data_IF_200239871097
#
_entry.id   IF_200239871097
#
_cell.length_a   1.000
_cell.length_b   1.000
_cell.length_c   1.000
_cell.angle_alpha   90.00
_cell.angle_beta   90.00
_cell.angle_gamma   90.00
#
_symmetry.space_group_name_H-M   'P 1'
#
loop_
_entity.id
_entity.type
_entity.pdbx_description
1 polymer ?
#
# COMPACT_ATOMS: atom_id res chain seq x y z
N UNK A 1 11.22 -14.66 8.62
CA UNK A 1 10.21 -13.89 8.19
C UNK A 1 9.57 -13.22 9.97
N UNK A 2 9.75 -13.90 10.71
CA UNK A 2 9.86 -13.67 12.18
C UNK A 2 10.70 -12.24 12.58
N UNK A 3 11.42 -11.68 12.27
CA UNK A 3 12.40 -10.27 12.52
C UNK A 3 11.60 -9.45 11.85
N UNK A 4 11.23 -9.59 10.34
CA UNK A 4 10.85 -8.59 9.35
C UNK A 4 9.04 -8.05 9.97
N UNK A 5 8.57 -8.93 10.45
CA UNK A 5 7.05 -8.84 11.19
C UNK A 5 7.40 -8.19 12.19
N UNK A 6 8.47 -8.15 13.43
CA UNK A 6 8.72 -7.66 14.31
C UNK A 6 9.42 -5.88 14.20
N UNK A 7 9.93 -5.94 13.18
CA UNK A 7 10.73 -4.54 12.23
C UNK A 7 9.81 -3.71 11.90
N UNK A 8 8.92 -4.33 11.23
CA UNK A 8 7.34 -4.02 10.87
C UNK A 8 6.70 -3.41 11.37
N UNK A 9 6.01 -3.82 12.76
CA UNK A 9 5.58 -3.43 13.66
C UNK A 9 6.56 -2.46 14.17
N UNK A 10 7.24 -2.23 14.71
CA UNK A 10 8.15 -0.88 15.04
C UNK A 10 8.20 0.17 13.64
N UNK A 11 8.38 -0.54 12.49
CA UNK A 11 8.92 0.77 11.50
C UNK A 11 7.50 1.64 11.41
N UNK A 12 6.52 0.74 11.05
CA UNK A 12 4.94 1.36 10.96
C UNK A 12 4.87 2.68 11.08
N UNK A 13 4.51 2.27 13.14
CA UNK A 13 4.60 3.82 13.60
C UNK A 13 5.48 4.80 13.74
N UNK A 14 6.94 4.22 13.32
CA UNK A 14 7.82 5.52 12.89
C UNK A 14 7.40 6.18 11.96
N UNK A 15 7.24 5.36 11.11
CA UNK A 15 6.89 6.19 9.17
C UNK A 15 5.70 6.47 9.14
N UNK A 16 4.61 6.51 9.90
CA UNK A 16 3.42 7.00 10.33
C UNK A 16 3.59 8.51 10.86
N UNK A 17 4.22 8.09 11.53
CA UNK A 17 5.24 9.88 12.39
C UNK A 17 5.87 10.51 11.36
N UNK A 18 5.91 10.14 10.71
CA UNK A 18 7.24 11.11 9.89
C UNK A 18 6.30 11.45 8.49
N UNK A 19 5.92 10.16 8.27
CA UNK A 19 4.59 11.13 7.04
C UNK A 19 3.56 12.23 7.63
N UNK A 20 3.09 12.43 8.87
CA UNK A 20 1.88 12.93 9.31
C UNK A 20 3.25 14.60 9.72
N UNK A 21 4.39 14.24 10.09
CA UNK A 21 5.19 15.58 9.85
C UNK A 21 5.64 16.40 8.94
N UNK A 22 5.54 15.74 7.75
CA UNK A 22 5.94 16.05 6.55
C UNK A 22 5.19 16.29 5.97
N UNK A 23 3.72 16.04 6.09
CA UNK A 23 2.44 16.12 5.63
C UNK A 23 1.47 17.97 6.05
N UNK A 24 2.75 18.15 7.48
CA UNK A 24 1.47 19.34 8.25
C UNK A 24 1.51 20.34 7.75
N UNK A 25 0.88 21.45 7.90
CA UNK A 25 1.24 22.75 7.22
C UNK A 25 2.14 23.26 7.94
N UNK A 26 3.22 23.90 7.29
CA UNK A 26 4.53 25.00 7.26
C UNK A 26 3.57 26.12 8.22
N UNK A 27 4.83 26.67 9.17
CA UNK A 27 4.29 28.25 9.80
C UNK A 27 3.18 28.23 10.90
N UNK A 28 2.08 29.02 11.04
CA UNK A 28 1.11 29.40 11.79
C UNK A 28 0.22 27.78 12.04
N UNK A 29 -0.05 27.21 10.94
CA UNK A 29 -1.30 26.11 11.34
C UNK A 29 -0.45 24.64 11.46
N UNK A 30 1.16 24.84 12.27
CA UNK A 30 1.68 23.51 12.85
C UNK A 30 0.95 22.99 13.58
N UNK A 31 0.56 21.42 13.48
CA UNK A 31 -0.19 20.80 14.34
C UNK A 31 0.46 20.06 15.21
N UNK A 32 1.59 19.81 14.81
CA UNK A 32 2.95 19.20 16.44
C UNK A 32 4.29 20.14 16.16
N UNK A 33 4.88 20.07 17.15
CA UNK A 33 5.75 20.45 17.41
C UNK A 33 7.16 19.73 16.79
N UNK A 34 6.85 18.69 17.80
CA UNK A 34 8.01 17.29 16.39
C UNK A 34 7.67 16.14 16.75
N UNK A 35 8.57 15.25 16.71
CA UNK A 35 8.13 13.53 16.39
C UNK A 35 7.11 13.11 17.99
N UNK A 36 8.29 13.66 19.13
CA UNK A 36 7.97 13.21 20.29
C UNK A 36 6.24 13.69 20.90
N UNK A 37 5.87 15.16 20.09
CA UNK A 37 5.10 15.86 20.48
C UNK A 37 3.35 15.03 19.80
N UNK A 38 3.96 14.50 18.07
CA UNK A 38 2.87 13.94 17.40
C UNK A 38 2.41 12.82 18.34
N UNK A 39 3.86 11.95 18.39
CA UNK A 39 3.44 10.67 19.25
C UNK A 39 2.58 10.86 20.35
N UNK A 40 2.95 11.34 21.36
CA UNK A 40 2.08 12.04 22.49
C UNK A 40 0.65 12.19 22.16
N UNK A 41 0.56 12.97 21.46
CA UNK A 41 -1.05 13.30 20.50
C UNK A 41 -2.01 12.45 20.35
N UNK A 42 -0.84 11.37 19.13
CA UNK A 42 -1.49 10.33 18.62
C UNK A 42 -2.04 9.31 19.34
N UNK A 43 -1.14 9.20 20.29
CA UNK A 43 -1.66 8.15 21.56
C UNK A 43 -2.83 8.13 22.53
N UNK A 44 -2.74 10.00 22.99
CA UNK A 44 -3.56 10.49 23.87
C UNK A 44 -5.23 10.54 22.80
N UNK A 45 -5.05 10.69 21.51
CA UNK A 45 -6.33 10.97 21.13
C UNK A 45 -6.90 9.59 20.33
N UNK A 46 -5.91 8.56 19.59
CA UNK A 46 -6.52 7.25 18.75
C UNK A 46 -6.37 6.45 20.09
N UNK A 47 -5.17 6.08 20.74
CA UNK A 47 -4.63 5.14 21.50
C UNK A 47 -3.79 4.04 20.78
N UNK A 48 -3.05 3.08 21.44
CA UNK A 48 -2.01 2.60 20.78
C UNK A 48 -2.56 1.61 19.73
N UNK A 49 -3.87 1.40 20.03
CA UNK A 49 -4.73 -0.02 19.14
C UNK A 49 -5.00 0.85 17.68
N UNK A 50 -4.80 2.15 17.62
CA UNK A 50 -5.09 2.73 16.24
C UNK A 50 -3.74 2.72 15.24
N UNK A 51 -2.67 2.71 15.93
CA UNK A 51 -1.48 2.11 15.37
C UNK A 51 -1.48 1.26 14.79
N UNK A 52 -1.69 -0.26 15.65
CA UNK A 52 -1.86 -1.58 14.78
C UNK A 52 -2.78 -1.61 14.02
N UNK A 53 -3.90 -0.88 13.94
CA UNK A 53 -5.37 -1.09 12.96
C UNK A 53 -4.44 -0.15 11.70
N UNK A 54 -3.84 0.33 11.87
CA UNK A 54 -3.64 1.51 10.90
C UNK A 54 -2.57 0.44 10.05
N UNK A 55 -1.70 -0.18 10.67
CA UNK A 55 -0.80 -1.27 10.44
C UNK A 55 -1.91 -2.53 9.44
N UNK A 56 -2.80 -2.86 10.16
CA UNK A 56 -3.69 -4.22 9.51
C UNK A 56 -4.00 -3.66 8.42
N UNK A 57 -4.68 -2.72 8.02
CA UNK A 57 -5.09 -2.34 7.04
C UNK A 57 -4.28 -2.34 6.17
N UNK A 58 -2.89 -1.27 6.03
CA UNK A 58 -1.78 -1.42 5.12
C UNK A 58 -1.59 -2.92 4.49
N UNK A 59 -1.23 -3.89 5.64
CA UNK A 59 -1.22 -4.94 5.07
C UNK A 59 -2.27 -5.58 4.20
N UNK A 60 -3.38 -5.78 4.97
CA UNK A 60 -5.07 -6.22 4.21
C UNK A 60 -4.56 -5.84 2.42
N UNK A 61 -3.88 -4.97 2.05
CA UNK A 61 -4.11 -3.84 0.86
C UNK A 61 -2.99 -4.07 0.15
N UNK A 62 -2.00 -4.57 1.13
CA UNK A 62 -0.64 -4.92 0.24
C UNK A 62 -0.84 -6.35 -0.12
N UNK A 63 -1.23 -7.09 0.86
CA UNK A 63 -1.60 -8.55 0.46
C UNK A 63 -2.58 -8.52 -1.03
N UNK A 64 -4.07 -7.88 -0.72
CA UNK A 64 -5.04 -7.68 -2.03
C UNK A 64 -4.08 -7.38 -3.26
N UNK A 65 -3.21 -6.52 -3.37
CA UNK A 65 -2.43 -6.07 -4.50
C UNK A 65 -1.50 -7.44 -4.81
N UNK A 66 -0.64 -7.65 -4.06
CA UNK A 66 0.15 -8.84 -4.86
C UNK A 66 -0.73 -10.14 -4.86
N UNK A 67 -1.67 -10.31 -4.55
CA UNK A 67 -2.87 -11.16 -4.73
C UNK A 67 -3.27 -11.34 -6.16
N UNK A 68 -3.46 -10.47 -6.60
CA UNK A 68 -3.86 -9.99 -7.75
C UNK A 68 -2.70 -10.07 -8.68
N UNK A 69 -1.21 -9.48 -8.42
CA UNK A 69 -0.21 -9.46 -9.22
C UNK A 69 0.38 -11.28 -9.39
N UNK A 70 0.21 -11.70 -8.11
CA UNK A 70 0.63 -12.91 -8.58
C UNK A 70 -0.59 -14.13 -8.98
N UNK A 71 -1.57 -13.56 -8.71
CA UNK A 71 -3.05 -14.22 -9.36
C UNK A 71 -2.81 -14.21 -11.15
N UNK A 72 -2.59 -13.31 -11.79
CA UNK A 72 -2.44 -12.82 -13.29
C UNK A 72 -1.43 -13.15 -13.80
N UNK A 73 -0.13 -13.41 -12.98
CA UNK A 73 1.24 -13.86 -13.46
C UNK A 73 1.19 -14.70 -13.61
N UNK A 74 0.80 -15.94 -12.87
CA UNK A 74 0.61 -17.16 -12.94
C UNK A 74 -0.18 -17.56 -13.93
N UNK A 75 -1.25 -17.29 -13.81
CA UNK A 75 -2.17 -17.39 -15.06
C UNK A 75 -2.14 -17.31 -16.66
N UNK A 76 -1.27 -15.94 -16.36
CA UNK A 76 -0.42 -15.38 -17.88
C UNK A 76 0.59 -16.96 -18.44
N UNK A 77 1.53 -16.79 -17.09
CA UNK A 77 2.68 -17.69 -17.34
C UNK A 77 2.36 -18.96 -17.93
N UNK A 78 0.93 -19.67 -16.93
CA UNK A 78 0.38 -20.80 -17.20
C UNK A 78 -0.22 -21.19 -18.80
N UNK A 79 -1.17 -20.46 -18.96
CA UNK A 79 -1.24 -19.99 -20.55
C UNK A 79 -0.71 -19.92 -21.62
N UNK A 80 0.61 -19.77 -21.68
CA UNK A 80 1.70 -19.43 -22.10
C UNK A 80 2.67 -20.83 -22.26
N UNK A 81 2.99 -21.38 -21.47
CA UNK A 81 3.19 -22.80 -21.19
C UNK A 81 2.22 -23.70 -21.82
N UNK A 82 0.85 -23.99 -21.76
CA UNK A 82 0.26 -25.16 -22.64
C UNK A 82 0.26 -24.42 -23.67
N UNK A 83 0.27 -23.96 -24.35
CA UNK A 83 0.33 -23.18 -25.67
C UNK A 83 1.42 -23.54 -26.65
N UNK A 84 2.82 -23.23 -25.62
CA UNK A 84 4.05 -23.32 -26.07
C UNK A 84 4.68 -25.00 -25.69
N UNK A 85 3.45 -26.01 -25.22
CA UNK A 85 4.08 -27.51 -24.68
C UNK A 85 5.20 -27.37 -24.21
N UNK A 86 5.58 -26.34 -23.30
CA UNK A 86 6.74 -26.02 -23.14
C UNK A 86 6.80 -25.79 -20.89
N UNK A 87 8.07 -26.76 -20.55
CA UNK A 87 8.01 -26.36 -19.12
C UNK A 87 8.35 -24.84 -19.44
N UNK A 88 7.91 -24.51 -17.11
CA UNK A 88 7.90 -23.47 -17.10
C UNK A 88 9.12 -22.39 -16.98
N UNK A 89 10.56 -23.28 -17.03
CA UNK A 89 11.75 -22.95 -17.52
C UNK A 89 12.35 -22.83 -18.82
N UNK A 90 11.86 -23.02 -19.70
CA UNK A 90 11.55 -22.72 -21.19
C UNK A 90 11.24 -21.75 -21.74
N UNK A 91 10.52 -20.94 -20.95
CA UNK A 91 9.84 -19.64 -21.14
C UNK A 91 10.90 -18.74 -21.25
N UNK A 92 11.10 -17.98 -22.35
CA UNK A 92 11.91 -16.83 -22.64
C UNK A 92 12.01 -15.82 -22.01
N UNK A 93 13.02 -14.81 -21.86
CA UNK A 93 12.82 -13.87 -20.57
C UNK A 93 12.15 -12.73 -20.84
N UNK A 94 11.97 -12.34 -22.37
CA UNK A 94 11.00 -11.26 -22.63
C UNK A 94 9.73 -11.89 -22.01
N UNK A 95 9.26 -12.85 -22.81
CA UNK A 95 7.73 -13.17 -22.12
C UNK A 95 7.81 -13.27 -20.98
N UNK A 96 8.20 -13.37 -20.06
CA UNK A 96 8.00 -13.67 -18.51
C UNK A 96 8.04 -11.87 -18.46
N UNK A 97 9.00 -11.22 -19.10
CA UNK A 97 8.89 -9.51 -18.70
C UNK A 97 7.27 -8.77 -19.37
N UNK A 98 6.54 -9.27 -20.29
CA UNK A 98 5.45 -9.05 -20.82
C UNK A 98 4.24 -9.31 -19.56
N UNK A 99 4.39 -10.39 -19.18
CA UNK A 99 3.76 -11.50 -18.31
C UNK A 99 3.97 -10.57 -17.05
N UNK A 100 5.26 -9.97 -16.57
CA UNK A 100 5.00 -9.15 -15.61
C UNK A 100 4.48 -7.56 -15.41
N UNK A 101 4.77 -7.29 -16.87
CA UNK A 101 4.16 -5.84 -17.07
C UNK A 101 2.45 -5.78 -17.08
N UNK A 102 1.93 -6.94 -17.71
CA UNK A 102 0.25 -6.99 -17.92
C UNK A 102 -0.33 -7.16 -16.32
N UNK A 103 0.58 -8.37 -15.34
CA UNK A 103 0.40 -8.61 -14.32
C UNK A 103 0.47 -7.05 -13.51
N UNK A 104 1.32 -6.22 -13.77
CA UNK A 104 1.58 -4.87 -13.10
C UNK A 104 0.52 -4.03 -13.54
N UNK A 105 -0.24 -4.05 -14.98
CA UNK A 105 -1.14 -3.37 -15.28
C UNK A 105 -2.49 -3.54 -14.47
N UNK A 106 -2.60 -5.08 -13.91
CA UNK A 106 -3.91 -5.73 -13.43
C UNK A 106 -3.60 -5.22 -12.18
N UNK A 107 -2.55 -5.41 -11.23
CA UNK A 107 -2.52 -4.66 -10.20
C UNK A 107 -2.40 -3.85 -9.64
N UNK A 108 -2.63 -2.56 -10.60
CA UNK A 108 -3.13 -1.08 -11.08
C UNK A 108 -4.61 -0.85 -11.18
N UNK A 109 -5.15 -1.57 -11.96
CA UNK A 109 -6.72 -1.73 -12.38
C UNK A 109 -7.04 -1.64 -11.26
N UNK A 110 -6.75 -3.45 -10.20
CA UNK A 110 -7.54 -3.35 -8.83
C UNK A 110 -7.32 -2.33 -7.83
N UNK A 111 -6.25 -1.57 -8.12
CA UNK A 111 -5.77 -0.20 -7.01
C UNK A 111 -7.26 1.06 -7.40
N UNK A 112 -7.12 0.98 -8.40
CA UNK A 112 -7.87 2.66 -9.39
C UNK A 112 -9.76 2.56 -8.41
N UNK A 113 -10.37 1.52 -8.28
CA UNK A 113 -11.54 1.97 -7.77
C UNK A 113 -11.34 1.73 -6.04
N UNK A 114 -10.32 1.94 -5.55
CA UNK A 114 -10.52 2.70 -4.18
C UNK A 114 -9.33 3.96 -4.70
N UNK A 115 -9.09 4.09 -4.80
CA UNK A 115 -8.37 5.06 -5.54
C UNK A 115 -9.36 6.48 -5.54
N UNK A 116 -10.47 6.35 -6.37
CA UNK A 116 -11.42 7.38 -6.97
C UNK A 116 -11.84 7.54 -6.07
N UNK A 117 -12.26 6.16 -4.93
CA UNK A 117 -13.46 6.52 -3.61
C UNK A 117 -12.74 7.64 -2.79
N UNK A 118 -11.56 7.53 -2.06
CA UNK A 118 -10.52 8.34 -1.81
C UNK A 118 -10.79 9.45 -2.00
N UNK A 119 -10.15 10.16 -3.61
CA UNK A 119 -10.59 10.86 -4.11
C UNK A 119 -11.90 11.99 -4.18
N UNK A 120 -13.21 11.04 -4.47
CA UNK A 120 -14.08 11.79 -3.54
C UNK A 120 -14.86 11.76 -2.14
N UNK A 121 -14.25 11.01 -1.57
CA UNK A 121 -13.91 11.76 -0.21
C UNK A 121 -13.57 12.75 0.47
N UNK A 122 -12.18 12.67 -0.52
CA UNK A 122 -11.65 14.53 0.26
C UNK A 122 -11.88 15.36 -0.60
N UNK A 123 -12.29 15.52 -1.90
CA UNK A 123 -13.41 16.71 -2.26
C UNK A 123 -14.56 17.14 -2.11
N UNK A 124 -15.18 15.90 -1.50
CA UNK A 124 -16.63 16.56 -0.62
C UNK A 124 -15.82 17.03 0.74
N UNK A 125 -14.81 16.66 1.22
CA UNK A 125 -14.69 17.24 2.59
C UNK A 125 -14.04 18.90 2.63
N UNK A 126 -13.79 19.05 1.01
CA UNK A 126 -13.16 20.37 0.75
C UNK A 126 -13.81 21.28 0.08
N UNK A 127 -14.64 20.05 -0.23
CA UNK A 127 -16.53 21.24 -0.40
C UNK A 127 -17.10 21.83 0.46
N UNK A 128 -16.98 20.87 1.92
CA UNK A 128 -18.09 21.47 2.89
C UNK A 128 -17.13 22.08 3.89
N UNK A 129 -15.76 22.15 3.51
CA UNK A 129 -15.29 23.12 4.42
C UNK A 129 -14.98 24.97 3.66
N UNK A 130 -15.54 25.38 2.40
CA UNK A 130 -16.46 26.31 1.75
C UNK A 130 -17.35 27.24 2.30
#
# INVERSE_FOLDING_TARGET
MSAGVANSVISGPVEHIKIRLQTQPDGVGRLYSGPWDCTKQVVQKFGYKALFRAQAISIVREAQAYGFYFLTFETMINEIVKRRGQTRQDVPTWLVGVAGGTSGVAFWLSSYPLDVVKMLNKLEKDLDSL
#
